data_IF_734620442852
#
_entry.id   IF_734620442852
#
_cell.length_a   1.000
_cell.length_b   1.000
_cell.length_c   1.000
_cell.angle_alpha   90.00
_cell.angle_beta   90.00
_cell.angle_gamma   90.00
#
_symmetry.space_group_name_H-M   'P 1'
#
loop_
_entity.id
_entity.type
_entity.pdbx_description
1 polymer ?
#
# COMPACT_ATOMS: atom_id res chain seq x y z
N UNK A 1 4.00 -15.58 8.54
CA UNK A 1 3.12 -14.72 9.18
C UNK A 1 4.39 -13.47 9.63
N UNK A 2 4.30 -12.22 9.98
CA UNK A 2 5.03 -11.33 10.29
C UNK A 2 4.67 -12.04 12.21
N UNK A 3 5.44 -12.45 12.63
CA UNK A 3 5.31 -12.75 14.35
C UNK A 3 6.19 -12.41 14.55
N UNK A 4 6.37 -11.45 16.16
CA UNK A 4 7.53 -11.07 16.79
C UNK A 4 8.08 -9.76 16.39
N UNK A 5 7.13 -9.26 15.38
CA UNK A 5 8.06 -7.88 14.81
C UNK A 5 7.05 -7.22 16.45
N UNK A 6 7.90 -6.02 16.35
CA UNK A 6 7.41 -5.04 17.68
C UNK A 6 5.69 -4.23 16.94
N UNK A 7 4.78 -4.18 17.90
CA UNK A 7 3.39 -3.47 17.46
C UNK A 7 3.92 -2.19 16.52
N UNK A 8 4.98 -1.60 16.56
CA UNK A 8 5.70 -0.26 16.20
C UNK A 8 5.97 -0.84 14.52
N UNK A 9 5.90 -1.72 14.53
CA UNK A 9 6.34 -1.67 12.71
C UNK A 9 5.12 -2.43 11.78
N UNK A 10 3.99 -2.85 13.22
CA UNK A 10 3.00 -3.63 12.20
C UNK A 10 1.89 -2.65 11.37
N UNK A 11 2.12 -2.65 10.07
CA UNK A 11 0.92 -2.03 9.09
C UNK A 11 -0.12 -2.52 8.98
N UNK A 12 -1.23 -1.47 9.00
CA UNK A 12 -2.50 -2.29 8.51
C UNK A 12 -2.95 -1.62 7.38
N UNK A 13 -3.62 -1.87 6.07
CA UNK A 13 -4.62 -1.69 5.36
C UNK A 13 -5.61 -1.71 5.38
N UNK A 14 -6.99 -0.44 6.02
CA UNK A 14 -7.65 -0.76 5.41
C UNK A 14 -8.67 0.14 3.93
N UNK A 15 -10.02 -0.55 3.48
CA UNK A 15 -10.45 -0.17 2.02
C UNK A 15 -11.50 0.06 2.43
N UNK A 16 -12.23 1.36 2.49
CA UNK A 16 -13.46 1.79 1.87
C UNK A 16 -13.78 1.93 0.56
N UNK A 17 -15.08 1.57 0.44
CA UNK A 17 -15.59 1.90 -0.88
C UNK A 17 -16.86 2.62 -1.25
N UNK A 18 -16.68 3.57 -1.84
CA UNK A 18 -17.86 4.73 -2.16
C UNK A 18 -18.83 4.30 -3.22
N UNK A 19 -19.78 3.96 -3.00
CA UNK A 19 -20.56 3.81 -4.02
C UNK A 19 -21.79 5.47 -4.14
N UNK A 20 -22.38 5.77 -5.49
CA UNK A 20 -23.54 6.54 -5.44
C UNK A 20 -24.65 6.20 -4.73
N UNK A 21 -25.52 7.24 -3.63
CA UNK A 21 -26.57 6.29 -3.11
C UNK A 21 -27.38 5.76 -3.17
N UNK A 22 -27.96 5.81 -4.76
CA UNK A 22 -28.97 5.04 -5.11
C UNK A 22 -28.46 2.89 -4.90
N UNK A 23 -27.02 2.78 -5.16
CA UNK A 23 -26.15 2.00 -5.25
C UNK A 23 -26.05 1.34 -4.12
N UNK A 24 -25.20 1.78 -3.46
CA UNK A 24 -24.62 1.82 -1.65
C UNK A 24 -25.52 1.36 -0.75
N UNK A 25 -26.61 1.31 -0.88
CA UNK A 25 -27.37 0.27 0.23
C UNK A 25 -28.76 -0.20 -0.45
N UNK A 26 -28.92 -0.31 -1.92
CA UNK A 26 -29.48 -0.69 -2.44
C UNK A 26 -29.75 -2.70 -2.24
N UNK A 27 -30.43 -3.70 -2.41
CA UNK A 27 -30.46 -4.92 -2.25
C UNK A 27 -30.14 -5.18 -4.09
N UNK A 28 -30.36 -4.36 -5.12
CA UNK A 28 -30.09 -5.15 -6.44
C UNK A 28 -28.73 -4.78 -6.63
N UNK A 29 -27.65 -4.36 -6.17
CA UNK A 29 -26.37 -4.24 -5.93
C UNK A 29 -25.46 -4.66 -4.81
N UNK A 30 -26.44 -5.34 -4.23
CA UNK A 30 -25.35 -6.44 -3.04
C UNK A 30 -24.41 -7.23 -3.68
N UNK A 31 -24.95 -8.10 -4.89
CA UNK A 31 -23.73 -9.00 -5.76
C UNK A 31 -22.83 -7.92 -6.20
N UNK A 32 -22.98 -6.94 -6.82
CA UNK A 32 -22.35 -6.18 -7.54
C UNK A 32 -20.79 -5.99 -7.02
N UNK A 33 -21.77 -5.43 -5.15
CA UNK A 33 -20.67 -5.19 -4.17
C UNK A 33 -19.88 -5.95 -3.48
N UNK A 34 -20.00 -7.36 -3.21
CA UNK A 34 -19.34 -8.04 -3.07
C UNK A 34 -18.29 -8.56 -3.82
N UNK A 35 -18.76 -8.87 -5.17
CA UNK A 35 -17.72 -9.02 -6.15
C UNK A 35 -16.45 -8.09 -6.33
N UNK A 36 -16.89 -6.67 -5.93
CA UNK A 36 -16.21 -5.58 -6.40
C UNK A 36 -14.72 -6.13 -5.25
N UNK A 37 -15.53 -5.99 -3.89
CA UNK A 37 -15.14 -5.91 -2.39
C UNK A 37 -14.19 -7.63 -2.90
N UNK A 38 -14.12 -8.35 -2.99
CA UNK A 38 -13.70 -10.01 -3.21
C UNK A 38 -12.53 -9.82 -4.45
N UNK A 39 -12.72 -9.13 -5.54
CA UNK A 39 -11.99 -8.46 -6.68
C UNK A 39 -10.95 -7.82 -5.95
N UNK A 40 -10.95 -6.44 -5.14
CA UNK A 40 -10.07 -5.84 -4.34
C UNK A 40 -9.02 -6.56 -3.34
N UNK A 41 -9.77 -7.56 -2.61
CA UNK A 41 -9.14 -8.33 -2.12
C UNK A 41 -8.19 -9.03 -2.38
N UNK A 42 -8.54 -9.88 -3.58
CA UNK A 42 -7.46 -10.78 -4.53
C UNK A 42 -6.46 -9.99 -4.56
N UNK A 43 -6.61 -8.99 -5.47
CA UNK A 43 -5.64 -7.81 -6.25
C UNK A 43 -4.67 -7.32 -4.88
N UNK A 44 -4.72 -7.17 -3.60
CA UNK A 44 -4.13 -7.30 -2.45
C UNK A 44 -3.38 -7.95 -1.87
N UNK A 45 -3.82 -9.22 -2.11
CA UNK A 45 -3.03 -10.75 -1.42
C UNK A 45 -2.31 -10.92 -2.07
N UNK A 46 -2.04 -10.61 -3.54
CA UNK A 46 -1.41 -11.21 -4.69
C UNK A 46 -0.08 -10.17 -4.03
N UNK A 47 -0.05 -8.34 -4.06
CA UNK A 47 0.79 -7.89 -3.48
C UNK A 47 1.42 -8.23 -2.73
N UNK A 48 0.75 -8.54 -1.25
CA UNK A 48 1.34 -8.95 0.08
C UNK A 48 2.55 -10.26 -0.26
N UNK A 49 2.74 -10.75 -0.98
CA UNK A 49 4.02 -11.63 -1.40
C UNK A 49 4.52 -10.65 -1.86
N UNK A 50 4.50 -9.74 -3.17
CA UNK A 50 5.69 -8.69 -3.52
C UNK A 50 6.08 -7.66 -2.44
N UNK A 51 5.29 -7.74 -1.67
CA UNK A 51 6.23 -6.83 -0.36
C UNK A 51 6.27 -7.30 0.74
N UNK A 52 6.18 -8.42 0.96
CA UNK A 52 7.28 -9.22 1.91
C UNK A 52 8.52 -9.70 1.07
N UNK A 53 8.84 -9.96 -0.09
CA UNK A 53 9.96 -10.01 -0.82
C UNK A 53 10.81 -8.45 -0.93
N UNK A 54 10.04 -7.62 -1.28
CA UNK A 54 10.82 -6.63 -1.45
C UNK A 54 11.67 -5.98 -0.03
N UNK A 55 10.22 -6.38 1.36
CA UNK A 55 11.08 -5.82 2.68
C UNK A 55 12.44 -6.80 2.68
N UNK A 56 12.37 -8.21 2.52
CA UNK A 56 13.28 -9.07 2.57
C UNK A 56 14.58 -8.55 1.77
N UNK A 57 14.79 -8.07 0.64
CA UNK A 57 15.35 -7.65 -0.51
C UNK A 57 16.32 -6.18 0.17
N UNK A 58 15.22 -5.42 1.03
CA UNK A 58 15.92 -4.29 1.79
C UNK A 58 16.87 -4.30 2.96
N UNK A 59 16.80 -5.52 3.50
CA UNK A 59 17.50 -6.05 4.43
C UNK A 59 18.79 -6.76 4.00
N UNK A 60 18.76 -7.06 2.77
CA UNK A 60 20.22 -7.29 2.26
C UNK A 60 21.20 -6.91 2.61
N UNK A 61 22.57 -7.21 2.78
CA UNK A 61 24.10 -6.15 3.18
C UNK A 61 23.95 -5.51 1.84
N UNK A 62 23.78 -5.81 0.68
CA UNK A 62 23.95 -5.38 -0.24
C UNK A 62 22.83 -4.25 -1.14
N UNK A 63 22.02 -4.16 -0.72
CA UNK A 63 20.93 -3.29 -0.79
C UNK A 63 21.12 -1.64 -0.99
N UNK A 64 21.28 -0.70 -1.74
CA UNK A 64 22.07 0.55 -2.00
C UNK A 64 20.83 1.64 -2.00
N UNK A 65 19.63 0.99 -1.60
CA UNK A 65 18.74 2.51 -1.78
C UNK A 65 17.57 1.95 -3.15
N UNK A 66 18.33 1.94 -3.83
CA UNK A 66 17.30 1.79 -5.26
C UNK A 66 17.57 3.25 -5.72
N UNK A 67 16.76 2.39 -7.23
CA UNK A 67 17.21 4.15 -8.16
C UNK A 67 15.30 4.42 -8.62
N UNK A 68 14.34 6.06 -8.32
CA UNK A 68 13.77 6.02 -9.01
C UNK A 68 13.61 6.04 -10.43
N UNK A 69 12.46 5.77 -11.43
CA UNK A 69 12.21 6.25 -12.79
C UNK A 69 11.96 7.50 -12.97
N UNK A 70 12.69 8.09 -13.80
CA UNK A 70 12.63 9.17 -14.62
C UNK A 70 11.22 9.25 -15.46
N UNK A 71 10.53 8.47 -15.73
CA UNK A 71 9.14 8.66 -15.77
C UNK A 71 7.69 8.38 -15.32
N UNK A 72 7.91 6.71 -14.49
CA UNK A 72 7.04 5.99 -13.78
C UNK A 72 6.87 6.98 -12.16
N UNK A 73 8.29 7.33 -11.37
CA UNK A 73 8.00 7.42 -10.22
C UNK A 73 7.69 8.99 -9.63
N UNK A 74 7.34 9.71 -10.40
CA UNK A 74 7.34 11.09 -10.55
C UNK A 74 7.08 11.99 -9.34
N UNK A 75 5.65 11.13 -8.91
CA UNK A 75 5.07 11.34 -7.54
C UNK A 75 5.55 10.76 -6.51
N UNK A 76 6.22 9.98 -6.56
CA UNK A 76 7.09 8.86 -5.08
C UNK A 76 7.79 9.63 -5.02
N UNK A 77 9.02 10.15 -6.33
CA UNK A 77 9.73 11.14 -5.51
C UNK A 77 9.68 12.33 -5.06
N UNK A 78 8.56 12.90 -5.60
CA UNK A 78 8.43 14.19 -5.01
C UNK A 78 7.49 13.97 -3.84
N UNK A 79 6.86 12.68 -3.30
CA UNK A 79 6.58 12.65 -2.00
C UNK A 79 8.21 12.91 -1.13
N UNK A 80 9.00 11.89 -1.50
CA UNK A 80 10.14 11.39 -0.79
C UNK A 80 11.39 12.75 -1.03
N UNK A 81 10.81 13.88 -1.48
CA UNK A 81 11.87 15.02 -1.35
C UNK A 81 11.05 15.43 -0.39
N UNK A 82 9.63 15.78 -0.17
CA UNK A 82 8.84 16.73 0.76
C UNK A 82 9.30 15.47 1.98
N UNK A 83 9.38 14.44 2.33
CA UNK A 83 9.40 14.07 3.57
C UNK A 83 10.92 14.04 3.92
N UNK A 84 11.94 13.85 3.25
CA UNK A 84 13.36 14.52 3.50
C UNK A 84 13.24 15.63 3.75
N UNK A 85 12.52 16.73 3.42
CA UNK A 85 13.29 18.03 3.78
C UNK A 85 12.38 18.47 5.31
N UNK A 86 11.21 17.79 5.60
CA UNK A 86 10.60 17.59 6.87
C UNK A 86 11.69 17.53 7.70
N UNK A 87 12.31 16.17 7.49
CA UNK A 87 13.48 15.35 8.57
C UNK A 87 14.64 16.89 8.44
N UNK A 88 15.01 17.01 8.00
CA UNK A 88 15.78 18.00 8.08
C UNK A 88 15.66 19.25 8.75
N UNK A 89 14.49 19.79 8.70
CA UNK A 89 14.01 20.81 9.67
C UNK A 89 14.05 20.54 11.02
N UNK A 90 13.59 19.25 11.70
CA UNK A 90 13.16 18.48 12.89
C UNK A 90 14.85 18.81 13.27
N UNK A 91 15.59 18.21 12.36
CA UNK A 91 17.13 18.09 13.00
C UNK A 91 17.78 19.07 12.61
#
# INVERSE_FOLDING_TARGET
TLHGSSAASDVYKRQAFYYADAQMLSVDYALMRAKNAAMWKDVFMEDIEVLEGMQAGRMAPSYDGGKFSAVMDYPTHHFHKWVAQRMMRIG
#
